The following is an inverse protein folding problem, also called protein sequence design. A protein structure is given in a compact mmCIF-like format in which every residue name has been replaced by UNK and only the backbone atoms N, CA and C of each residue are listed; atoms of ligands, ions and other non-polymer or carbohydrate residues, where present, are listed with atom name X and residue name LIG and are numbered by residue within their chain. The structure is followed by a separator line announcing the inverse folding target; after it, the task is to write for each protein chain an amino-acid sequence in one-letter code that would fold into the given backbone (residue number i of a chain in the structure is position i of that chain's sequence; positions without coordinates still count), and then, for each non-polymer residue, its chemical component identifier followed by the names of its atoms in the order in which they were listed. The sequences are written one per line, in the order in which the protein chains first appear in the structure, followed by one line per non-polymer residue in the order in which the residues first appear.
data_IF_544654216016
#
_entry.id   IF_544654216016
#
_cell.length_a   1.000
_cell.length_b   1.000
_cell.length_c   1.000
_cell.angle_alpha   90.00
_cell.angle_beta   90.00
_cell.angle_gamma   90.00
#
_symmetry.space_group_name_H-M   'P 1'
#
loop_
_entity.id
_entity.type
_entity.pdbx_description
1 polymer ?
#
# COMPACT_ATOMS: atom_id res chain seq x y z
N UNK A 1 1.56 28.85 -15.26
CA UNK A 1 1.32 28.12 -13.51
C UNK A 1 1.21 29.02 -12.67
N UNK A 2 0.64 28.89 -11.78
CA UNK A 2 0.76 29.95 -10.83
C UNK A 2 1.27 29.81 -9.40
N UNK A 3 2.57 29.85 -9.15
CA UNK A 3 2.87 29.39 -7.90
C UNK A 3 2.37 29.93 -6.43
N UNK A 4 2.09 28.65 -5.83
CA UNK A 4 1.69 28.76 -4.46
C UNK A 4 2.35 28.10 -3.25
N UNK A 5 2.60 29.11 -2.50
CA UNK A 5 3.65 28.93 -1.09
C UNK A 5 3.06 27.68 -0.44
N UNK A 6 4.05 27.13 -0.01
CA UNK A 6 3.65 26.15 0.96
C UNK A 6 4.27 26.49 2.35
N UNK A 7 4.23 25.70 3.40
CA UNK A 7 4.45 25.88 4.90
C UNK A 7 5.51 24.57 5.14
N UNK A 8 5.62 23.59 4.32
CA UNK A 8 5.65 22.66 5.07
C UNK A 8 5.34 20.65 4.53
N UNK A 9 5.93 20.19 4.73
CA UNK A 9 4.79 18.87 4.29
C UNK A 9 3.65 18.29 5.79
N UNK A 10 3.01 17.65 4.87
CA UNK A 10 1.94 16.65 5.51
C UNK A 10 2.37 15.94 7.05
N UNK A 11 3.33 15.57 6.64
CA UNK A 11 4.87 15.12 7.97
C UNK A 11 5.03 15.58 8.88
N UNK A 12 5.48 17.06 8.54
CA UNK A 12 6.05 17.65 9.55
C UNK A 12 4.60 18.90 10.12
N UNK A 13 3.83 18.07 9.83
CA UNK A 13 2.53 19.45 10.21
C UNK A 13 2.12 18.24 10.99
N UNK A 14 1.92 17.09 10.94
CA UNK A 14 1.26 15.93 11.93
C UNK A 14 1.96 15.09 12.94
N UNK A 15 3.28 15.31 13.21
CA UNK A 15 4.35 15.20 13.70
C UNK A 15 4.32 15.85 14.94
N UNK A 16 4.50 15.55 15.85
CA UNK A 16 5.40 16.43 17.22
C UNK A 16 6.55 16.97 17.00
N UNK A 17 6.22 17.97 17.47
CA UNK A 17 8.00 18.53 16.91
C UNK A 17 8.75 18.26 18.20
N UNK A 18 10.28 18.18 17.84
CA UNK A 18 11.31 17.43 18.30
C UNK A 18 12.37 17.71 18.18
N UNK A 19 13.48 18.91 19.26
CA UNK A 19 14.36 18.79 18.71
C UNK A 19 15.63 17.98 18.74
N UNK A 20 15.34 16.95 19.08
CA UNK A 20 16.12 15.61 19.46
C UNK A 20 16.08 14.84 17.63
N UNK A 21 16.90 14.80 16.60
CA UNK A 21 17.14 13.95 15.47
C UNK A 21 16.81 12.62 15.58
N UNK A 22 16.79 12.08 16.87
CA UNK A 22 16.61 10.60 16.84
C UNK A 22 15.52 10.27 17.49
N UNK A 23 14.77 11.63 17.94
CA UNK A 23 12.96 11.08 18.22
C UNK A 23 12.46 10.03 16.98
N UNK A 24 11.44 9.45 17.17
CA UNK A 24 10.83 8.75 16.11
C UNK A 24 10.12 9.32 15.32
N UNK A 25 9.77 9.88 13.91
CA UNK A 25 8.96 10.79 13.29
C UNK A 25 7.47 9.84 13.50
N UNK A 26 6.96 9.83 14.55
CA UNK A 26 5.48 9.36 14.60
C UNK A 26 4.39 10.38 14.54
N UNK A 27 3.15 9.64 13.97
CA UNK A 27 1.62 10.94 14.28
C UNK A 27 1.87 11.02 15.45
N UNK A 28 1.32 12.39 16.02
CA UNK A 28 1.67 13.22 17.20
C UNK A 28 -0.19 12.81 17.44
N UNK A 29 0.02 11.78 18.93
CA UNK A 29 -1.10 11.67 19.50
C UNK A 29 -2.04 12.50 20.04
N UNK A 30 -1.84 13.36 20.00
CA UNK A 30 -2.48 14.97 20.49
C UNK A 30 -3.37 16.06 19.50
N UNK A 31 -2.69 15.64 17.95
CA UNK A 31 -3.35 15.58 16.82
C UNK A 31 -4.94 15.81 17.26
N UNK A 32 -5.45 17.05 17.07
CA UNK A 32 -6.86 16.60 16.77
C UNK A 32 -7.32 16.27 15.89
N UNK A 33 -8.97 15.35 16.25
CA UNK A 33 -9.57 14.70 14.84
C UNK A 33 -10.03 15.58 13.80
N UNK A 34 -10.57 16.43 14.38
CA UNK A 34 -10.43 17.49 13.38
C UNK A 34 -9.66 18.00 12.22
N UNK A 35 -8.50 18.52 12.83
CA UNK A 35 -7.26 18.77 11.59
C UNK A 35 -6.60 17.41 11.30
N UNK A 36 -7.42 16.01 11.37
CA UNK A 36 -6.76 14.80 10.53
C UNK A 36 -7.91 14.44 9.60
N UNK A 37 -9.09 14.67 9.82
CA UNK A 37 -10.26 14.55 9.18
C UNK A 37 -10.44 15.79 7.92
N UNK A 38 -9.80 16.94 8.22
CA UNK A 38 -9.65 18.25 7.56
C UNK A 38 -8.27 18.00 6.39
N UNK A 39 -7.66 17.47 6.89
CA UNK A 39 -5.93 17.00 6.09
C UNK A 39 -6.18 15.86 5.18
N UNK A 40 -6.48 14.78 5.99
CA UNK A 40 -6.87 13.71 5.31
C UNK A 40 -8.03 13.79 4.56
N UNK A 41 -8.89 14.41 3.72
CA UNK A 41 -10.20 14.80 3.64
C UNK A 41 -9.52 15.49 2.35
N UNK A 42 -8.94 16.25 2.32
CA UNK A 42 -8.27 16.67 1.17
C UNK A 42 -7.21 16.05 0.28
N UNK A 43 -6.40 14.96 0.99
CA UNK A 43 -5.68 13.86 0.67
C UNK A 43 -6.29 12.85 -0.23
N UNK A 44 -7.77 12.49 0.49
CA UNK A 44 -8.23 11.43 -0.37
C UNK A 44 -9.28 11.91 -1.47
N UNK A 45 -9.68 13.59 -1.53
CA UNK A 45 -9.76 14.31 -2.68
C UNK A 45 -8.42 13.93 -3.77
N UNK A 46 -7.39 14.23 -3.51
CA UNK A 46 -6.40 13.90 -4.05
C UNK A 46 -6.17 12.73 -4.99
N UNK A 47 -6.09 11.61 -3.98
CA UNK A 47 -5.97 10.22 -4.19
C UNK A 47 -7.02 9.41 -5.03
N UNK A 48 -8.66 10.19 -4.67
CA UNK A 48 -9.60 10.05 -6.07
C UNK A 48 -9.29 10.24 -7.11
N UNK A 49 -8.88 11.65 -7.26
CA UNK A 49 -8.68 12.21 -8.80
C UNK A 49 -7.64 11.59 -9.11
N UNK A 50 -6.72 10.92 -9.13
CA UNK A 50 -4.97 10.05 -9.37
C UNK A 50 -5.92 8.57 -9.50
N UNK A 51 -6.98 8.24 -8.96
CA UNK A 51 -7.06 6.98 -8.80
C UNK A 51 -7.67 6.89 -10.05
N UNK A 52 -9.09 7.59 -10.42
CA UNK A 52 -9.22 7.53 -11.57
C UNK A 52 -8.77 7.65 -13.00
N UNK A 53 -7.51 8.19 -12.68
CA UNK A 53 -6.51 8.23 -14.19
C UNK A 53 -6.40 6.77 -14.46
N UNK A 54 -7.20 6.33 -15.49
CA UNK A 54 -6.84 4.88 -16.46
C UNK A 54 -6.23 4.27 -17.21
N UNK A 55 -5.49 3.78 -17.46
CA UNK A 55 -4.16 3.23 -18.53
C UNK A 55 -4.94 1.78 -19.57
N UNK A 56 -5.19 1.63 -20.61
CA UNK A 56 -5.56 0.87 -21.65
C UNK A 56 -4.70 -0.61 -20.88
N UNK A 57 -3.46 -0.18 -20.98
CA UNK A 57 -2.30 -1.38 -20.94
C UNK A 57 -0.92 -0.74 -20.51
N UNK A 58 -0.63 -2.07 -19.61
CA UNK A 58 0.45 -2.45 -19.14
C UNK A 58 1.13 -3.60 -19.49
N UNK A 59 2.48 -3.82 -19.22
CA UNK A 59 2.88 -5.54 -19.20
C UNK A 59 4.44 -5.18 -19.45
N UNK A 60 4.95 -6.54 -19.19
CA UNK A 60 6.35 -7.14 -19.50
C UNK A 60 6.75 -7.87 -20.75
N UNK A 61 7.71 -7.85 -21.10
CA UNK A 61 8.36 -8.36 -22.34
C UNK A 61 8.20 -10.07 -22.25
N UNK A 62 7.47 -11.23 -23.22
CA UNK A 62 7.40 -12.01 -22.13
C UNK A 62 7.51 -12.57 -24.38
N UNK A 63 8.75 -13.39 -24.10
CA UNK A 63 8.95 -14.60 -25.54
C UNK A 63 7.92 -15.57 -25.78
N UNK A 64 7.25 -15.28 -26.36
CA UNK A 64 6.38 -16.35 -26.94
C UNK A 64 7.19 -18.02 -27.51
N UNK A 65 6.77 -18.46 -27.92
CA UNK A 65 7.00 -19.99 -28.24
C UNK A 65 7.79 -20.30 -29.49
N UNK A 66 7.65 -19.42 -30.42
CA UNK A 66 8.12 -19.18 -31.59
C UNK A 66 9.46 -18.36 -32.04
N UNK A 67 9.66 -17.50 -30.71
CA UNK A 67 11.16 -16.61 -30.73
C UNK A 67 10.59 -15.12 -29.97
N UNK A 68 9.02 -14.87 -30.54
CA UNK A 68 8.65 -13.45 -31.08
C UNK A 68 8.97 -12.81 -29.42
N UNK A 69 8.91 -11.17 -28.94
CA UNK A 69 8.33 -10.94 -28.04
C UNK A 69 7.06 -9.75 -28.03
N UNK A 70 6.33 -10.45 -26.79
CA UNK A 70 4.99 -9.94 -27.39
C UNK A 70 4.70 -8.74 -25.45
N UNK A 71 3.52 -8.17 -25.31
CA UNK A 71 3.71 -7.87 -23.96
C UNK A 71 2.22 -8.69 -23.12
N UNK A 72 2.79 -8.91 -22.69
CA UNK A 72 2.35 -10.17 -22.11
C UNK A 72 1.17 -9.66 -20.93
N UNK A 73 0.02 -10.58 -20.80
CA UNK A 73 -0.80 -9.88 -19.59
C UNK A 73 -0.33 -10.48 -17.85
N UNK A 74 -1.27 -10.43 -17.49
CA UNK A 74 -0.68 -10.50 -16.01
C UNK A 74 0.23 -9.70 -14.87
N UNK A 75 0.60 -8.85 -15.06
CA UNK A 75 1.65 -8.09 -14.45
C UNK A 75 1.40 -8.34 -13.18
N UNK A 76 0.65 -8.29 -12.16
CA UNK A 76 0.34 -8.89 -10.77
C UNK A 76 1.15 -9.89 -10.56
N UNK A 77 0.60 -10.76 -10.83
CA UNK A 77 1.21 -12.38 -10.78
C UNK A 77 2.97 -12.52 -11.09
N UNK A 78 3.28 -11.97 -12.09
CA UNK A 78 4.52 -11.13 -12.69
C UNK A 78 5.42 -10.69 -11.32
N UNK A 79 4.78 -9.70 -10.90
CA UNK A 79 5.19 -8.72 -9.87
C UNK A 79 5.50 -9.93 -8.66
N UNK A 80 4.87 -10.26 -7.85
CA UNK A 80 4.51 -11.20 -6.90
C UNK A 80 5.43 -12.59 -7.26
N UNK A 81 5.79 -12.82 -8.06
CA UNK A 81 6.74 -13.76 -8.71
C UNK A 81 8.45 -12.92 -8.27
N UNK A 82 8.28 -12.29 -9.49
CA UNK A 82 9.54 -10.93 -9.09
C UNK A 82 10.05 -11.10 -8.00
N UNK A 83 8.90 -10.07 -7.19
CA UNK A 83 9.43 -10.03 -5.48
C UNK A 83 9.90 -11.64 -4.50
N UNK A 84 9.49 -12.24 -4.75
CA UNK A 84 9.46 -13.43 -4.50
C UNK A 84 11.09 -14.31 -4.25
N UNK A 85 11.46 -13.98 -5.90
CA UNK A 85 12.69 -14.99 -6.32
C UNK A 85 13.59 -13.36 -5.19
N UNK A 86 13.54 -12.30 -5.78
CA UNK A 86 14.20 -11.37 -4.97
C UNK A 86 14.04 -11.29 -3.81
N UNK A 87 13.44 -11.86 -2.87
CA UNK A 87 13.31 -12.32 -1.13
C UNK A 87 14.20 -13.48 -0.72
N UNK A 88 14.18 -14.31 -2.11
CA UNK A 88 15.07 -15.42 -1.93
C UNK A 88 16.42 -15.33 -2.04
N UNK A 89 16.17 -14.08 -3.01
CA UNK A 89 17.91 -14.08 -3.96
C UNK A 89 18.55 -13.11 -2.15
N UNK A 90 17.87 -12.06 -1.73
CA UNK A 90 18.23 -11.25 -0.65
C UNK A 90 19.13 -12.26 1.18
N UNK A 91 17.89 -13.18 0.79
CA UNK A 91 18.42 -14.55 2.15
C UNK A 91 19.62 -15.05 1.62
N UNK A 92 19.71 -15.21 0.40
CA UNK A 92 20.67 -16.01 -0.14
C UNK A 92 22.45 -15.42 0.06
N UNK A 93 22.43 -13.79 -0.39
CA UNK A 93 23.74 -13.38 -0.81
C UNK A 93 23.54 -12.20 0.08
N UNK A 94 22.77 -11.54 1.05
CA UNK A 94 22.95 -10.92 2.40
C UNK A 94 23.54 -11.44 3.69
N UNK A 95 24.94 -11.02 3.85
CA UNK A 95 25.77 -12.25 4.49
C UNK A 95 25.66 -11.10 6.00
N UNK A 96 25.34 -9.92 6.16
CA UNK A 96 25.72 -9.02 7.38
C UNK A 96 23.87 -9.01 8.31
N UNK A 97 23.93 -8.96 9.49
CA UNK A 97 22.34 -8.89 10.35
C UNK A 97 21.19 -8.97 9.68
N UNK A 98 21.30 -10.50 9.47
CA UNK A 98 19.77 -10.70 8.36
C UNK A 98 19.20 -11.55 9.40
N UNK A 99 20.33 -12.16 9.81
CA UNK A 99 19.59 -13.61 10.81
C UNK A 99 20.05 -13.60 12.10
N UNK A 100 19.53 -13.60 13.60
CA UNK A 100 19.91 -13.40 14.39
C UNK A 100 20.00 -14.92 15.12
N UNK A 101 19.70 -16.11 14.30
CA UNK A 101 19.84 -17.29 15.29
C UNK A 101 19.25 -18.74 14.03
N UNK A 102 19.81 -19.49 13.79
CA UNK A 102 19.68 -20.92 13.34
C UNK A 102 17.83 -20.87 13.19
N UNK A 103 17.15 -20.78 14.53
CA UNK A 103 15.97 -20.80 14.31
C UNK A 103 15.20 -19.49 14.02
N UNK A 104 15.84 -18.14 13.61
CA UNK A 104 15.34 -17.04 12.78
C UNK A 104 15.28 -17.58 11.30
N UNK A 105 16.63 -18.24 11.03
CA UNK A 105 17.22 -18.38 9.55
C UNK A 105 16.17 -19.34 8.55
N UNK A 106 15.73 -20.39 9.90
CA UNK A 106 14.90 -21.22 9.33
C UNK A 106 13.33 -20.60 8.96
N UNK A 107 13.04 -19.94 9.87
CA UNK A 107 11.31 -19.50 9.83
C UNK A 107 11.83 -18.27 8.59
N UNK A 108 12.51 -17.66 8.61
CA UNK A 108 12.68 -16.50 7.59
C UNK A 108 13.06 -17.52 6.25
N UNK A 109 13.44 -18.71 6.53
CA UNK A 109 13.47 -19.55 5.05
C UNK A 109 12.28 -20.22 4.50
N UNK A 110 11.39 -20.35 5.71
CA UNK A 110 10.27 -20.96 5.35
C UNK A 110 9.19 -19.89 5.08
N UNK A 111 8.91 -18.58 5.37
CA UNK A 111 7.97 -17.80 5.42
C UNK A 111 8.29 -17.58 3.94
N UNK A 112 9.70 -17.05 3.42
CA UNK A 112 9.86 -16.58 2.09
C UNK A 112 9.39 -18.10 0.44
N UNK A 113 9.72 -18.72 1.31
CA UNK A 113 9.44 -20.23 0.58
C UNK A 113 8.04 -20.11 0.27
N UNK A 114 7.13 -20.22 1.14
CA UNK A 114 5.58 -20.20 1.47
C UNK A 114 5.27 -19.26 0.48
N UNK A 115 5.83 -18.25 0.52
CA UNK A 115 5.11 -16.53 -0.14
C UNK A 115 5.67 -17.39 -1.50
N UNK A 116 6.45 -17.57 -2.13
CA UNK A 116 7.15 -18.00 -3.17
C UNK A 116 6.59 -18.72 -3.71
N UNK A 117 5.69 -19.95 -3.33
CA UNK A 117 5.20 -21.10 -3.65
C UNK A 117 3.57 -20.24 -4.37
N UNK A 118 3.17 -19.78 -3.13
CA UNK A 118 1.73 -19.21 -3.47
C UNK A 118 1.87 -17.98 -4.94
N UNK A 119 3.00 -17.22 -4.90
CA UNK A 119 3.16 -16.41 -6.05
C UNK A 119 3.12 -17.09 -7.06
N UNK A 120 4.00 -17.92 -7.16
CA UNK A 120 4.64 -18.97 -8.58
C UNK A 120 2.73 -19.69 -8.89
N UNK A 121 2.04 -19.76 -7.84
CA UNK A 121 0.68 -20.57 -8.30
C UNK A 121 -0.51 -19.54 -8.83
N UNK A 122 0.32 -18.23 -8.84
CA UNK A 122 -0.75 -16.81 -9.10
C UNK A 122 -1.66 -16.60 -7.88
N UNK A 123 -2.16 -17.28 -6.71
CA UNK A 123 -2.93 -17.28 -5.66
C UNK A 123 -2.88 -16.07 -5.20
N UNK A 124 -1.76 -15.18 -4.62
CA UNK A 124 -1.55 -13.51 -3.96
C UNK A 124 -2.36 -12.68 -4.99
N UNK A 125 -2.40 -12.89 -6.20
CA UNK A 125 -3.70 -11.99 -7.26
C UNK A 125 -5.05 -12.10 -6.47
N UNK A 126 -5.75 -12.73 -5.81
CA UNK A 126 -6.76 -12.75 -6.00
C UNK A 126 -6.97 -13.13 -3.91
N UNK A 127 -5.89 -12.84 -3.57
CA UNK A 127 -6.04 -12.87 -2.00
C UNK A 127 -7.12 -11.92 -1.06
N UNK A 128 -7.85 -11.96 -0.68
CA UNK A 128 -8.34 -11.26 0.25
C UNK A 128 -9.45 -10.31 -0.77
N UNK A 129 -9.29 -10.98 -1.77
CA UNK A 129 -10.62 -10.25 -2.95
C UNK A 129 -12.52 -11.40 -2.88
N UNK A 130 -13.59 -11.12 -3.22
CA UNK A 130 -14.10 -12.41 -3.76
C UNK A 130 -14.48 -13.52 -4.35
N UNK A 131 -13.11 -13.49 -4.88
CA UNK A 131 -12.56 -15.16 -5.50
C UNK A 131 -11.54 -15.51 -5.09
N UNK A 132 -10.84 -15.04 -3.50
CA UNK A 132 -10.05 -15.93 -2.43
C UNK A 132 -10.94 -17.43 -2.19
N UNK A 133 -9.98 -18.19 -2.50
CA UNK A 133 -11.20 -19.77 -2.65
C UNK A 133 -10.00 -20.58 -1.56
N UNK A 134 -9.01 -19.88 -1.29
CA UNK A 134 -7.55 -21.08 -0.84
C UNK A 134 -7.13 -20.60 0.51
N UNK A 135 -7.11 -19.35 1.12
CA UNK A 135 -7.09 -19.10 2.21
C UNK A 135 -7.41 -19.43 3.19
N UNK A 136 -6.78 -19.63 4.07
CA UNK A 136 -7.55 -19.97 5.57
C UNK A 136 -8.65 -18.46 5.98
N UNK A 137 -8.45 -17.31 5.83
CA UNK A 137 -9.42 -16.52 6.15
C UNK A 137 -10.38 -16.18 5.10
N UNK A 138 -10.48 -16.58 3.95
CA UNK A 138 -11.88 -16.83 2.89
C UNK A 138 -12.91 -17.99 3.58
N UNK A 139 -12.06 -19.31 4.14
CA UNK A 139 -12.54 -20.32 4.83
C UNK A 139 -13.62 -19.81 6.47
N UNK A 140 -12.23 -18.94 6.93
CA UNK A 140 -12.66 -18.98 8.51
C UNK A 140 -14.22 -17.99 8.46
N UNK A 141 -14.02 -16.96 7.76
CA UNK A 141 -14.91 -16.20 7.44
C UNK A 141 -15.75 -15.69 6.31
N UNK A 142 -16.50 -16.07 5.71
CA UNK A 142 -16.76 -16.41 4.37
C UNK A 142 -18.23 -15.12 4.49
N UNK A 143 -17.46 -14.51 3.23
CA UNK A 143 -18.11 -12.81 3.09
C UNK A 143 -17.77 -11.73 3.43
N UNK A 144 -15.71 -11.70 4.25
CA UNK A 144 -15.42 -10.91 4.38
C UNK A 144 -15.33 -10.06 3.41
N UNK A 145 -14.58 -10.91 2.36
CA UNK A 145 -14.31 -9.99 1.10
C UNK A 145 -15.50 -10.07 0.18
N UNK A 146 -16.06 -9.24 -0.22
CA UNK A 146 -17.19 -8.71 -0.89
C UNK A 146 -16.86 -8.14 -2.18
N UNK A 147 -15.53 -7.12 -2.49
CA UNK A 147 -15.37 -6.35 -3.59
C UNK A 147 -14.11 -7.60 -4.55
N UNK A 148 -14.42 -7.55 -5.86
CA UNK A 148 -13.75 -8.26 -6.91
C UNK A 148 -12.54 -7.64 -6.95
N UNK A 149 -11.71 -9.15 -7.14
CA UNK A 149 -10.65 -8.88 -8.08
C UNK A 149 -10.53 -7.93 -9.17
N UNK A 150 -9.81 -6.48 -9.18
CA UNK A 150 -9.82 -5.90 -10.46
C UNK A 150 -9.21 -6.71 -11.80
N UNK A 151 -9.27 -6.42 -12.70
CA UNK A 151 -9.35 -7.32 -13.61
C UNK A 151 -7.65 -6.94 -14.53
N UNK A 152 -6.80 -8.08 -13.96
CA UNK A 152 -5.27 -8.02 -14.65
C UNK A 152 -5.06 -7.54 -16.45
N UNK A 153 -5.85 -7.32 -17.30
CA UNK A 153 -5.47 -7.22 -18.62
C UNK A 153 -6.28 -5.56 -19.05
N UNK A 154 -7.27 -5.08 -18.37
CA UNK A 154 -7.91 -3.62 -19.26
C UNK A 154 -7.82 -2.81 -18.50
N UNK A 155 -7.57 -2.60 -16.92
CA UNK A 155 -7.62 -1.75 -16.03
C UNK A 155 -6.39 -0.97 -15.09
N UNK A 156 -5.42 -0.09 -15.60
CA UNK A 156 -4.50 -0.13 -15.38
C UNK A 156 -4.26 1.23 -14.56
N UNK A 157 -3.84 1.51 -13.43
CA UNK A 157 -3.34 3.11 -12.83
C UNK A 157 -2.82 3.59 -12.24
N UNK A 158 -2.18 5.22 -12.37
CA UNK A 158 -1.12 6.17 -11.46
C UNK A 158 -0.66 5.29 -10.39
N UNK A 159 0.55 5.00 -10.18
CA UNK A 159 0.61 4.43 -8.73
C UNK A 159 2.50 5.34 -8.72
N UNK A 160 2.65 5.64 -7.20
CA UNK A 160 3.59 5.98 -6.27
C UNK A 160 4.05 5.72 -5.10
N UNK A 161 5.14 4.90 -5.31
CA UNK A 161 5.65 4.50 -4.23
C UNK A 161 6.03 5.21 -3.24
N UNK A 162 6.41 6.57 -3.04
CA UNK A 162 6.57 7.40 -2.35
C UNK A 162 5.86 8.06 -2.29
N UNK A 163 4.42 8.19 -2.56
CA UNK A 163 3.06 9.05 -2.40
C UNK A 163 2.58 9.12 -0.86
N UNK A 164 3.97 9.64 0.18
CA UNK A 164 3.44 9.47 1.55
C UNK A 164 3.19 10.87 1.94
N UNK A 165 3.05 10.93 3.34
CA UNK A 165 2.90 12.57 4.15
C UNK A 165 3.93 13.42 3.92
N UNK A 166 5.15 12.73 3.85
CA UNK A 166 6.63 13.43 3.51
C UNK A 166 6.45 14.58 1.98
N UNK A 167 6.13 14.25 1.19
CA UNK A 167 5.91 14.34 -0.01
C UNK A 167 4.60 15.26 -0.55
N UNK A 168 3.70 15.39 0.16
CA UNK A 168 2.32 16.20 -0.14
C UNK A 168 2.49 17.41 0.99
N UNK A 169 2.66 19.04 0.07
CA UNK A 169 3.03 20.04 0.45
C UNK A 169 1.52 20.69 0.75
N UNK A 170 1.50 21.47 2.04
CA UNK A 170 0.83 22.25 2.21
C UNK A 170 0.83 23.47 2.23
N UNK A 171 -0.35 24.40 2.09
CA UNK A 171 -0.31 26.05 2.25
C UNK A 171 -0.49 26.34 3.89
N UNK A 172 -0.69 27.58 4.11
CA UNK A 172 -0.36 27.98 5.85
C UNK A 172 -1.97 27.92 6.26
N UNK A 173 -2.92 27.98 5.26
CA UNK A 173 -4.03 27.38 5.98
C UNK A 173 -4.28 25.60 5.64
N UNK A 174 -3.53 24.68 5.87
CA UNK A 174 -3.51 23.56 5.28
C UNK A 174 -4.63 23.16 4.37
N UNK A 175 -4.39 24.05 3.48
CA UNK A 175 -4.59 23.33 1.70
C UNK A 175 -3.68 22.64 1.39
N UNK A 176 -3.69 21.89 0.13
CA UNK A 176 -2.86 21.08 -0.57
C UNK A 176 -2.33 21.96 -1.32
N UNK A 177 -1.02 22.51 -1.49
CA UNK A 177 -0.16 23.02 -2.00
C UNK A 177 0.02 22.51 -3.39
N UNK A 178 1.13 21.01 -3.25
CA UNK A 178 1.69 20.28 -4.28
C UNK A 178 1.78 19.01 -3.56
N UNK A 179 1.75 18.09 -4.97
CA UNK A 179 2.38 16.48 -4.38
C UNK A 179 3.67 16.96 -5.22
N UNK A 180 4.64 16.05 -4.45
CA UNK A 180 6.15 16.65 -5.05
C UNK A 180 6.60 14.83 -4.91
N UNK A 181 7.97 14.56 -5.48
CA UNK A 181 8.55 13.52 -5.87
C UNK A 181 7.70 12.42 -6.43
N UNK A 182 8.09 12.80 -7.94
CA UNK A 182 7.03 11.33 -8.79
C UNK A 182 8.18 10.69 -9.51
N UNK A 183 9.72 10.84 -8.96
CA UNK A 183 10.20 9.97 -9.60
C UNK A 183 10.09 8.22 -9.67
N UNK A 184 9.23 7.84 -8.74
CA UNK A 184 9.37 6.69 -8.22
C UNK A 184 7.48 6.40 -8.95
N UNK A 185 6.85 7.24 -9.75
CA UNK A 185 5.60 7.25 -10.29
C UNK A 185 5.31 6.65 -11.90
N UNK A 186 4.57 5.53 -11.96
CA UNK A 186 4.19 4.64 -12.95
C UNK A 186 3.13 3.84 -12.78
N UNK A 187 2.54 3.40 -14.10
CA UNK A 187 1.38 2.76 -14.14
C UNK A 187 1.70 1.26 -14.04
N UNK A 188 0.20 1.02 -12.74
CA UNK A 188 0.34 -0.18 -12.14
C UNK A 188 -0.80 -1.04 -11.97
N UNK A 189 -0.91 -2.32 -12.10
CA UNK A 189 -2.01 -3.12 -11.62
C UNK A 189 -3.18 -2.65 -10.89
N UNK A 190 -4.48 -2.42 -10.94
CA UNK A 190 -5.33 -1.30 -10.03
C UNK A 190 -5.24 -2.08 -8.57
N UNK A 191 -5.45 -3.10 -8.59
CA UNK A 191 -4.70 -3.60 -7.31
C UNK A 191 -3.76 -2.44 -6.18
N UNK A 192 -3.01 -1.84 -6.75
CA UNK A 192 -2.03 -1.58 -6.08
C UNK A 192 -2.38 -0.13 -5.04
N UNK A 193 -2.97 0.19 -5.81
CA UNK A 193 -4.47 1.45 -5.40
C UNK A 193 -5.60 1.48 -4.36
N UNK A 194 -5.66 -0.25 -3.88
CA UNK A 194 -6.73 -0.81 -3.25
C UNK A 194 -6.50 -0.72 -2.00
N UNK A 195 -5.58 -0.41 -1.53
CA UNK A 195 -5.20 -0.81 -0.01
C UNK A 195 -4.94 0.82 0.70
N UNK A 196 -5.00 0.80 1.63
CA UNK A 196 -5.23 2.29 3.06
C UNK A 196 -3.60 2.69 2.65
N UNK A 197 -3.55 4.19 2.38
CA UNK A 197 -1.81 4.47 2.93
C UNK A 197 -1.15 4.24 4.04
N UNK A 198 -0.27 3.28 4.14
CA UNK A 198 0.84 2.47 4.68
C UNK A 198 1.19 3.51 5.86
N UNK A 199 0.97 4.64 5.38
CA UNK A 199 1.76 6.06 6.09
C UNK A 199 0.88 6.29 7.23
N UNK A 200 0.29 6.60 7.58
CA UNK A 200 -1.40 6.77 8.60
C UNK A 200 -0.63 7.29 10.01
N UNK A 201 0.57 6.36 10.35
CA UNK A 201 1.18 7.04 11.42
C UNK A 201 2.52 7.57 11.23
N UNK A 202 3.24 8.00 10.13
CA UNK A 202 3.97 8.58 9.43
C UNK A 202 4.94 7.25 9.78
N UNK A 203 5.72 6.97 10.71
CA UNK A 203 6.18 5.40 11.34
C UNK A 203 5.87 4.31 10.67
N UNK A 204 6.76 3.78 10.22
CA UNK A 204 6.83 2.43 9.69
C UNK A 204 6.32 0.91 11.05
N UNK A 205 5.42 0.16 10.48
CA UNK A 205 5.29 -1.01 11.74
C UNK A 205 6.25 -1.50 12.11
N UNK A 206 7.50 -1.88 11.17
CA UNK A 206 8.72 -2.54 11.65
C UNK A 206 9.81 -1.40 12.40
N UNK A 207 9.35 -0.10 12.38
CA UNK A 207 10.46 0.49 13.34
C UNK A 207 9.52 0.95 14.53
N UNK A 208 8.26 0.61 14.70
CA UNK A 208 7.27 1.06 15.54
C UNK A 208 8.24 0.99 17.31
N UNK A 209 8.18 1.36 18.18
CA UNK A 209 8.58 1.19 19.44
C UNK A 209 8.41 0.29 20.17
N UNK A 210 7.06 0.34 19.99
CA UNK A 210 6.23 -0.98 20.97
C UNK A 210 5.89 -2.33 20.22
N UNK A 211 5.97 -2.23 18.67
CA UNK A 211 6.29 -3.77 18.33
C UNK A 211 4.99 -3.55 17.22
N UNK A 212 5.14 -4.53 16.40
CA UNK A 212 4.27 -4.51 15.26
C UNK A 212 2.31 -4.96 15.79
N UNK A 213 2.02 -5.05 16.81
CA UNK A 213 0.79 -5.40 17.19
C UNK A 213 0.44 -4.12 17.72
N UNK A 214 0.85 -3.13 18.87
CA UNK A 214 0.16 -1.82 19.34
C UNK A 214 0.89 -1.08 18.10
N UNK A 215 1.90 -1.57 16.54
CA UNK A 215 1.07 -0.76 15.25
C UNK A 215 -0.01 -0.45 15.14
N UNK A 216 -0.32 -2.16 15.04
CA UNK A 216 -2.02 -2.73 14.36
C UNK A 216 -3.06 -1.61 14.67
N UNK A 217 -3.15 -1.97 16.44
CA UNK A 217 -4.17 -1.24 16.96
C UNK A 217 -4.21 0.24 17.02
N UNK A 218 -2.89 0.70 16.81
CA UNK A 218 -2.86 2.32 16.87
C UNK A 218 -3.69 2.61 14.95
N UNK A 219 -3.15 2.26 14.17
CA UNK A 219 -3.00 1.99 12.94
C UNK A 219 -4.80 1.93 12.59
N UNK A 220 -5.40 0.99 13.03
CA UNK A 220 -6.81 0.59 12.70
C UNK A 220 -7.78 1.52 13.29
N UNK A 221 -7.04 2.52 14.57
CA UNK A 221 -8.02 3.69 15.01
C UNK A 221 -8.02 4.84 14.57
N UNK A 222 -7.04 4.86 13.24
CA UNK A 222 -6.56 5.85 12.60
C UNK A 222 -7.13 5.46 11.00
N UNK A 223 -7.21 4.32 10.87
CA UNK A 223 -7.47 3.96 9.35
C UNK A 223 -9.56 4.49 9.49
N UNK A 224 -9.98 4.15 10.33
CA UNK A 224 -10.87 4.48 11.04
C UNK A 224 -11.51 5.81 10.03
N UNK A 225 -10.63 6.48 11.05
CA UNK A 225 -10.85 8.23 10.61
C UNK A 225 -10.39 8.55 9.26
N UNK A 226 -9.44 8.15 8.55
CA UNK A 226 -8.78 7.99 7.23
C UNK A 226 -10.24 7.66 6.10
N UNK A 227 -11.06 6.61 6.60
CA UNK A 227 -11.85 5.73 5.99
C UNK A 227 -13.12 7.03 6.23
N UNK A 228 -13.55 7.41 7.39
CA UNK A 228 -14.79 8.41 7.37
C UNK A 228 -14.52 9.70 6.40
N UNK A 229 -13.15 9.93 6.20
CA UNK A 229 -12.66 11.31 5.61
C UNK A 229 -12.92 10.51 3.53
N UNK A 230 -12.57 9.38 3.26
CA UNK A 230 -12.37 9.39 2.40
C UNK A 230 -14.03 8.90 1.80
N UNK A 231 -15.07 8.29 2.57
CA UNK A 231 -16.26 8.23 2.29
C UNK A 231 -17.21 9.99 1.91
N UNK A 232 -16.37 10.66 2.38
CA UNK A 232 -17.34 11.64 2.51
C UNK A 232 -16.53 12.88 0.96
N UNK A 233 -15.39 11.89 1.22
CA UNK A 233 -14.80 12.38 -0.13
C UNK A 233 -15.50 12.15 -1.32
N UNK A 234 -15.52 10.68 -1.27
CA UNK A 234 -16.92 10.10 -2.70
C UNK A 234 -17.72 10.50 -2.64
N UNK A 235 -18.44 10.58 -1.50
CA UNK A 235 -19.81 11.60 -1.53
C UNK A 235 -19.48 13.15 -2.54
N UNK A 236 -18.58 13.59 -2.77
CA UNK A 236 -18.54 14.70 -3.28
C UNK A 236 -18.24 14.58 -5.18
N UNK A 237 -17.82 13.37 -5.49
CA UNK A 237 -17.59 13.04 -6.71
C UNK A 237 -18.81 12.40 -7.62
N UNK A 238 -19.39 12.58 -8.36
CA UNK A 238 -20.60 12.37 -9.26
C UNK A 238 -20.23 11.22 -10.12
N UNK A 239 -18.91 11.29 -10.67
CA UNK A 239 -18.89 10.32 -11.93
C UNK A 239 -17.90 8.89 -11.45
N UNK A 240 -18.36 8.17 -11.78
CA UNK A 240 -17.92 6.69 -11.87
C UNK A 240 -16.09 6.66 -11.29
N UNK A 241 -15.82 5.84 -10.53
CA UNK A 241 -14.48 5.80 -10.24
C UNK A 241 -14.00 4.68 -11.37
N UNK A 242 -14.67 3.73 -12.30
CA UNK A 242 -14.47 2.80 -12.98
C UNK A 242 -14.08 1.62 -11.98
N UNK A 243 -13.86 1.59 -10.83
CA UNK A 243 -13.82 0.76 -10.00
C UNK A 243 -15.44 0.06 -9.52
N UNK A 244 -15.43 -1.52 -9.29
CA UNK A 244 -16.65 -1.98 -9.01
C UNK A 244 -17.71 -1.24 -8.02
N UNK A 245 -16.44 -1.36 -7.09
CA UNK A 245 -17.27 -0.71 -5.61
C UNK A 245 -16.21 0.64 -5.31
N UNK A 246 -16.97 1.46 -4.04
CA UNK A 246 -15.96 2.67 -3.53
C UNK A 246 -14.71 2.23 -3.18
N UNK A 247 -13.51 3.01 -2.83
CA UNK A 247 -12.29 3.21 -2.78
C UNK A 247 -12.03 2.88 -1.33
N UNK A 248 -12.92 3.13 -0.60
CA UNK A 248 -12.97 3.03 0.93
C UNK A 248 -13.72 1.37 1.53
N UNK A 249 -14.30 1.24 0.61
CA UNK A 249 -14.98 0.02 0.55
C UNK A 249 -13.37 -1.42 0.51
N UNK A 250 -12.65 -1.34 -0.90
CA UNK A 250 -11.65 -2.16 -1.38
C UNK A 250 -10.64 -1.55 -0.07
N UNK A 251 -10.25 -0.64 0.81
CA UNK A 251 -9.49 -0.21 1.70
C UNK A 251 -9.87 -0.83 3.05
N UNK A 252 -11.07 -0.96 3.14
CA UNK A 252 -11.52 -1.45 4.62
C UNK A 252 -11.21 -2.75 4.30
N UNK A 253 -11.56 -3.36 3.19
CA UNK A 253 -12.02 -5.34 3.37
C UNK A 253 -10.41 -5.31 3.05
N UNK A 254 -9.38 -4.70 2.80
CA UNK A 254 -7.96 -5.05 2.27
C UNK A 254 -7.50 -5.16 3.60
N UNK A 255 -7.65 -4.20 4.51
CA UNK A 255 -7.45 -4.64 6.08
C UNK A 255 -7.58 -5.42 6.95
N UNK A 256 -9.10 -5.48 6.54
CA UNK A 256 -10.18 -6.84 7.38
C UNK A 256 -9.15 -8.20 6.84
N UNK A 257 -9.27 -7.89 5.72
CA UNK A 257 -8.84 -9.79 4.56
C UNK A 257 -7.31 -9.87 5.25
N UNK A 258 -6.49 -8.82 5.50
CA UNK A 258 -5.22 -9.02 6.03
C UNK A 258 -4.22 -8.58 4.22
N UNK A 259 -4.91 -8.55 3.20
CA UNK A 259 -4.29 -7.98 2.12
C UNK A 259 -3.44 -6.80 2.18
N UNK A 260 -3.55 -5.65 2.84
CA UNK A 260 -2.88 -4.84 3.07
C UNK A 260 -1.57 -5.17 3.16
N UNK A 261 -1.09 -6.47 4.36
CA UNK A 261 -0.32 -7.16 5.01
C UNK A 261 0.63 -7.39 3.65
N UNK A 262 -0.22 -8.35 3.17
CA UNK A 262 0.32 -9.18 1.96
C UNK A 262 1.28 -8.18 1.18
N UNK A 263 0.39 -7.16 0.55
CA UNK A 263 1.01 -5.92 -0.41
C UNK A 263 1.97 -4.87 0.55
N UNK A 264 2.08 -4.84 1.60
CA UNK A 264 3.23 -3.93 2.78
C UNK A 264 4.01 -4.71 2.63
N UNK A 265 3.66 -6.52 3.12
CA UNK A 265 5.38 -6.88 3.42
C UNK A 265 5.68 -7.54 1.79
N UNK A 266 4.96 -7.89 1.12
CA UNK A 266 5.94 -7.96 -0.26
C UNK A 266 7.18 -7.11 -0.45
N UNK A 267 6.82 -5.73 -0.31
CA UNK A 267 7.70 -4.11 -0.90
C UNK A 267 8.39 -3.80 -0.07
N UNK A 268 8.65 -5.03 1.23
CA UNK A 268 9.33 -4.72 2.16
C UNK A 268 10.33 -5.88 2.90
N UNK A 269 11.42 -6.19 1.29
CA UNK A 269 12.33 -7.56 1.21
C UNK A 269 12.94 -7.90 3.11
N UNK A 270 13.73 -6.55 3.15
CA UNK A 270 14.14 -6.55 4.76
C UNK A 270 13.20 -6.84 5.73
N UNK A 271 12.09 -6.43 5.64
CA UNK A 271 11.07 -6.39 7.13
C UNK A 271 10.22 -7.58 7.23
N UNK A 272 9.96 -8.16 5.72
CA UNK A 272 9.14 -9.28 5.19
C UNK A 272 8.95 -10.19 6.06
N UNK A 273 9.90 -10.69 7.23
CA UNK A 273 9.28 -11.52 8.06
C UNK A 273 9.22 -10.93 9.72
N UNK A 274 9.06 -10.08 9.75
CA UNK A 274 8.07 -8.75 10.57
C UNK A 274 6.96 -8.59 10.75
N UNK A 275 6.14 -8.54 9.33
CA UNK A 275 5.05 -8.50 8.66
C UNK A 275 4.09 -9.82 8.78
#
# INVERSE_FOLDING_TARGET
MERVENRGSVSARLTRPSEDPSTPHVLDADVSEITLTTIWGKIACCLLQLSRITFPRIGSLVQADDGSYEVGGRPLNQWYTALAEMHIAQLIFQHNDLVVSEDDCRNKYVARQLFRSLARQGRLSTFGFAEDDWSPQSSEFPGLATCPAPSGSNSFRLWGDDFRAGNILLTEADDIAALIDWEYAYVAPTQFTLDPPWWLLIETAEMWSSGVDDWKETYDTRLKTWLAALERAEEDFTEPSGLPAPLSTYMRESWETGRFFLSYGARKSWAFDTI
#
